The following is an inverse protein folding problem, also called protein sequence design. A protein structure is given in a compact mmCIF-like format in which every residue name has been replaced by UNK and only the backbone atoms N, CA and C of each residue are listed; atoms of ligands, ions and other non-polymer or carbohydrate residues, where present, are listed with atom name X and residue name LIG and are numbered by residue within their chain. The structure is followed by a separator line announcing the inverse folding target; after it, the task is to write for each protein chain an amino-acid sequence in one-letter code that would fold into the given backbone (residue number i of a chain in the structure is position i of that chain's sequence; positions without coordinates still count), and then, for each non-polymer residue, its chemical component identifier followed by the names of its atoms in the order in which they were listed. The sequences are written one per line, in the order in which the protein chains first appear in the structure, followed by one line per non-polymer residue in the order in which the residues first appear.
data_IF_511280969792
#
_entry.id   IF_511280969792
#
_cell.length_a   1.000
_cell.length_b   1.000
_cell.length_c   1.000
_cell.angle_alpha   90.00
_cell.angle_beta   90.00
_cell.angle_gamma   90.00
#
_symmetry.space_group_name_H-M   'P 1'
#
loop_
_entity.id
_entity.type
_entity.pdbx_description
1 polymer ?
#
# COMPACT_ATOMS: atom_id res chain seq x y z
N UNK A 1 21.23 7.28 -34.47
CA UNK A 1 21.39 8.41 -33.33
C UNK A 1 20.42 8.27 -32.09
N UNK A 2 20.67 7.68 -31.49
CA UNK A 2 21.33 7.78 -29.72
C UNK A 2 19.92 8.85 -29.32
N UNK A 3 19.29 7.71 -28.17
CA UNK A 3 18.72 9.06 -27.19
C UNK A 3 19.31 9.26 -26.44
N UNK A 4 19.11 10.48 -25.91
CA UNK A 4 19.97 10.44 -24.57
C UNK A 4 18.76 10.85 -23.60
N UNK A 5 19.15 10.37 -21.68
CA UNK A 5 18.66 10.76 -21.23
C UNK A 5 19.41 12.10 -20.41
N UNK A 6 18.65 13.06 -20.32
CA UNK A 6 19.16 13.49 -19.30
C UNK A 6 18.32 15.07 -19.35
N UNK A 7 17.70 14.87 -17.71
CA UNK A 7 17.26 16.40 -17.40
C UNK A 7 16.14 15.54 -16.28
N UNK A 8 16.39 15.21 -15.18
CA UNK A 8 15.53 15.09 -13.81
C UNK A 8 17.15 15.08 -12.55
N UNK A 9 17.47 16.76 -12.64
CA UNK A 9 18.50 16.77 -11.99
C UNK A 9 18.20 18.29 -10.88
N UNK A 10 18.10 18.01 -9.82
CA UNK A 10 17.10 19.73 -9.05
C UNK A 10 15.89 18.74 -8.32
N UNK A 11 15.58 18.67 -7.12
CA UNK A 11 16.03 19.30 -5.80
C UNK A 11 15.71 18.27 -4.44
N UNK A 12 17.20 17.85 -4.42
CA UNK A 12 16.96 16.92 -2.70
C UNK A 12 18.43 17.65 -2.08
N UNK A 13 18.19 18.70 -1.59
CA UNK A 13 18.77 18.79 -0.37
C UNK A 13 18.34 19.64 1.29
N UNK A 14 18.59 19.48 2.01
CA UNK A 14 18.04 19.71 3.34
C UNK A 14 17.50 17.94 3.51
N UNK A 15 18.34 16.88 4.21
CA UNK A 15 18.55 17.34 5.54
C UNK A 15 20.21 16.43 5.84
N UNK A 16 21.06 16.69 6.56
CA UNK A 16 22.12 16.56 7.35
C UNK A 16 21.80 17.40 8.47
N UNK A 17 21.62 15.99 9.24
CA UNK A 17 21.68 16.86 11.05
C UNK A 17 21.41 16.26 11.91
N UNK A 18 21.58 14.66 11.92
CA UNK A 18 21.56 13.78 13.19
C UNK A 18 22.83 13.96 13.91
N UNK A 19 23.52 13.90 14.85
CA UNK A 19 24.44 13.92 15.77
C UNK A 19 24.10 12.69 16.65
N UNK A 20 24.55 11.29 16.54
CA UNK A 20 24.28 10.57 17.47
C UNK A 20 25.04 9.56 17.23
N UNK A 21 26.12 8.76 17.89
CA UNK A 21 27.02 8.12 17.91
C UNK A 21 26.03 6.32 17.83
N UNK A 22 26.68 5.52 17.22
CA UNK A 22 27.17 4.06 17.43
C UNK A 22 25.73 2.69 17.03
N UNK A 23 26.72 2.31 16.28
CA UNK A 23 26.06 0.83 15.97
C UNK A 23 26.04 0.45 14.50
N UNK A 24 26.77 0.14 13.40
CA UNK A 24 27.73 -0.62 12.92
C UNK A 24 26.50 -1.88 12.22
N UNK A 25 25.43 -1.78 11.75
CA UNK A 25 24.71 -2.83 11.66
C UNK A 25 24.88 -3.35 10.35
N UNK A 26 25.66 -4.52 10.10
CA UNK A 26 26.23 -5.56 9.05
C UNK A 26 24.70 -6.04 8.58
N UNK A 27 24.27 -5.00 7.39
CA UNK A 27 22.92 -4.95 6.41
C UNK A 27 23.48 -6.82 5.90
N UNK A 28 22.46 -7.77 6.46
CA UNK A 28 23.66 -8.79 5.73
C UNK A 28 22.47 -8.86 3.91
N UNK A 29 23.16 -9.11 3.10
CA UNK A 29 22.36 -8.91 1.25
C UNK A 29 21.08 -9.83 0.65
N UNK A 30 19.95 -9.85 2.11
CA UNK A 30 19.16 -10.18 1.78
C UNK A 30 17.55 -9.18 2.17
N UNK A 31 18.19 -8.06 3.31
CA UNK A 31 17.24 -7.20 4.05
C UNK A 31 16.84 -6.25 3.24
N UNK A 32 15.70 -6.39 2.15
CA UNK A 32 15.12 -5.22 1.46
C UNK A 32 14.23 -4.33 2.38
N UNK A 33 14.91 -3.37 2.62
CA UNK A 33 14.76 -2.43 3.65
C UNK A 33 13.27 -2.24 3.40
N UNK A 34 12.47 -1.71 4.49
CA UNK A 34 10.84 -1.96 4.42
C UNK A 34 10.56 -0.70 4.17
N UNK A 35 9.81 -1.46 2.58
CA UNK A 35 8.89 -0.23 1.94
C UNK A 35 7.88 0.18 2.79
N UNK A 36 8.56 1.26 3.41
CA UNK A 36 7.71 2.08 4.33
C UNK A 36 8.05 3.66 3.59
N UNK A 37 6.67 4.36 2.94
CA UNK A 37 6.69 5.19 2.55
C UNK A 37 6.13 5.98 4.52
N UNK A 38 6.81 7.21 4.17
CA UNK A 38 6.28 7.94 5.70
C UNK A 38 4.77 8.03 5.14
N UNK A 39 3.67 8.06 6.36
CA UNK A 39 3.00 8.21 6.08
C UNK A 39 2.18 9.50 6.49
N UNK A 40 1.65 9.96 5.61
CA UNK A 40 1.32 11.41 6.03
C UNK A 40 0.46 11.76 7.09
N UNK A 41 0.83 13.00 8.15
CA UNK A 41 0.20 13.21 9.25
C UNK A 41 -1.06 14.39 8.60
N UNK A 42 -2.05 14.53 9.38
CA UNK A 42 -3.00 15.34 9.14
C UNK A 42 -3.18 16.53 7.88
N UNK A 43 -2.01 17.00 8.07
CA UNK A 43 -1.95 18.43 7.32
C UNK A 43 -0.99 18.09 6.00
N UNK A 44 -0.57 17.43 6.03
CA UNK A 44 0.25 16.74 4.60
C UNK A 44 -0.49 15.61 3.96
N UNK A 45 -2.07 15.14 4.23
CA UNK A 45 -3.06 14.09 3.67
C UNK A 45 -3.96 15.51 3.22
N UNK A 46 -4.15 16.73 4.11
CA UNK A 46 -4.84 18.09 3.39
C UNK A 46 -4.50 18.29 2.76
N UNK A 47 -3.31 18.90 2.44
CA UNK A 47 -2.45 19.38 1.39
C UNK A 47 -2.39 18.45 0.11
N UNK A 48 -1.85 17.20 0.48
CA UNK A 48 -2.08 16.12 -0.78
C UNK A 48 -3.23 15.83 -1.44
N UNK A 49 -4.35 15.77 -0.71
CA UNK A 49 -5.89 15.49 -1.23
C UNK A 49 -5.93 16.71 -2.22
N UNK A 50 -5.85 18.02 -1.66
CA UNK A 50 -5.77 18.90 -2.65
C UNK A 50 -5.37 19.18 -3.91
N UNK A 51 -4.23 18.48 -3.68
CA UNK A 51 -3.28 18.63 -5.08
C UNK A 51 -3.38 17.15 -5.99
N UNK A 52 -4.32 16.30 -5.43
CA UNK A 52 -4.77 15.41 -6.12
C UNK A 52 -6.09 15.71 -6.51
N UNK A 53 -7.06 15.66 -6.20
CA UNK A 53 -8.19 16.52 -6.32
C UNK A 53 -7.98 17.36 -7.67
N UNK A 54 -7.04 18.50 -7.77
CA UNK A 54 -6.74 19.41 -8.84
C UNK A 54 -6.07 18.46 -10.16
N UNK A 55 -5.54 17.27 -10.00
CA UNK A 55 -4.35 16.69 -10.86
C UNK A 55 -6.18 15.97 -11.40
N UNK A 56 -7.07 14.77 -11.07
CA UNK A 56 -8.01 14.35 -11.61
C UNK A 56 -9.36 15.28 -12.40
N UNK A 57 -9.17 14.88 -13.66
CA UNK A 57 -10.69 15.68 -14.61
C UNK A 57 -11.90 14.54 -14.03
N UNK A 58 -12.52 15.44 -13.76
CA UNK A 58 -14.19 14.55 -14.32
C UNK A 58 -14.49 14.27 -15.33
N UNK A 59 -15.33 12.75 -15.16
CA UNK A 59 -16.02 12.56 -16.53
C UNK A 59 -17.22 13.32 -16.54
N UNK A 60 -17.26 13.76 -18.00
CA UNK A 60 -18.71 14.62 -18.17
C UNK A 60 -19.64 14.21 -18.10
N UNK A 61 -19.84 12.82 -18.17
CA UNK A 61 -21.37 12.09 -18.05
C UNK A 61 -21.35 11.42 -17.10
N UNK A 62 -22.39 10.74 -17.36
CA UNK A 62 -23.30 10.10 -15.83
C UNK A 62 -22.26 8.33 -16.46
N UNK A 63 -21.97 7.79 -15.56
CA UNK A 63 -21.16 6.19 -15.32
C UNK A 63 -21.83 5.21 -15.18
N UNK A 64 -22.49 4.26 -15.43
CA UNK A 64 -22.56 3.27 -14.72
C UNK A 64 -22.15 2.93 -13.65
N UNK A 65 -23.34 2.90 -12.10
CA UNK A 65 -22.44 2.81 -10.44
C UNK A 65 -21.89 1.10 -10.89
N UNK A 66 -20.74 0.97 -10.89
CA UNK A 66 -20.28 0.50 -11.03
C UNK A 66 -19.41 -0.69 -9.24
N UNK A 67 -19.32 0.96 -9.24
CA UNK A 67 -18.55 0.57 -7.06
C UNK A 67 -19.43 -0.61 -6.50
N UNK A 68 -20.31 -0.48 -6.41
CA UNK A 68 -21.79 -1.08 -5.43
C UNK A 68 -21.74 -2.96 -5.84
N UNK A 69 -21.72 -2.85 -7.25
CA UNK A 69 -21.43 -4.31 -7.75
C UNK A 69 -20.07 -4.94 -7.83
N UNK A 70 -19.21 -4.48 -7.70
CA UNK A 70 -17.95 -4.48 -7.27
C UNK A 70 -17.91 -5.25 -6.31
N UNK A 71 -18.02 -4.20 -4.98
CA UNK A 71 -17.67 -4.43 -3.45
C UNK A 71 -18.91 -5.52 -3.42
N UNK A 72 -20.00 -5.76 -3.82
CA UNK A 72 -20.67 -7.35 -3.73
C UNK A 72 -19.96 -8.21 -4.17
N UNK A 73 -18.79 -8.51 -5.22
CA UNK A 73 -18.41 -9.51 -5.45
C UNK A 73 -17.63 -9.49 -4.73
N UNK A 74 -16.83 -8.53 -4.63
CA UNK A 74 -15.74 -8.28 -3.46
C UNK A 74 -15.75 -9.36 -2.61
N UNK A 75 -17.18 -9.02 -1.73
CA UNK A 75 -17.42 -9.53 -0.54
C UNK A 75 -17.69 -10.62 -0.71
N UNK A 76 -18.01 -11.15 -1.46
CA UNK A 76 -18.42 -12.82 -2.10
C UNK A 76 -17.53 -13.65 -1.90
N UNK A 77 -16.14 -12.95 -2.76
CA UNK A 77 -14.89 -13.51 -2.55
C UNK A 77 -13.79 -13.44 -1.23
N UNK A 78 -13.90 -12.46 -0.75
CA UNK A 78 -13.58 -12.04 0.55
C UNK A 78 -14.06 -13.45 1.65
N UNK A 79 -15.40 -13.75 1.64
CA UNK A 79 -16.03 -14.85 2.51
C UNK A 79 -15.82 -16.32 2.18
N UNK A 80 -15.29 -16.37 0.61
CA UNK A 80 -15.13 -17.87 0.45
C UNK A 80 -13.54 -17.79 1.01
N UNK A 81 -12.86 -16.67 0.50
CA UNK A 81 -10.92 -17.34 0.94
C UNK A 81 -11.21 -17.40 2.12
N UNK A 82 -12.06 -16.23 3.27
CA UNK A 82 -11.78 -16.66 4.78
C UNK A 82 -12.54 -18.66 5.14
N UNK A 83 -13.15 -18.58 4.45
CA UNK A 83 -13.72 -20.25 4.79
C UNK A 83 -12.53 -20.98 3.50
N UNK A 84 -12.01 -20.89 3.16
CA UNK A 84 -11.10 -22.10 2.75
C UNK A 84 -9.94 -21.80 3.02
N UNK A 85 -9.26 -20.83 4.24
CA UNK A 85 -8.02 -20.58 4.61
C UNK A 85 -9.17 -21.37 6.06
N UNK A 86 -9.56 -21.00 6.58
CA UNK A 86 -10.01 -21.69 7.88
C UNK A 86 -10.68 -23.29 7.70
N UNK A 87 -10.49 -23.39 6.82
CA UNK A 87 -10.08 -24.89 6.11
C UNK A 87 -9.29 -25.79 5.99
N UNK A 88 -8.42 -24.95 5.75
CA UNK A 88 -6.93 -25.45 5.62
C UNK A 88 -6.37 -25.59 7.02
N UNK A 89 -6.54 -24.32 7.66
CA UNK A 89 -5.98 -24.17 9.03
C UNK A 89 -6.53 -25.87 9.65
N UNK A 90 -8.01 -25.79 9.77
CA UNK A 90 -8.51 -26.86 10.52
C UNK A 90 -7.85 -28.74 9.99
N UNK A 91 -7.61 -28.60 9.18
CA UNK A 91 -6.61 -29.98 8.25
C UNK A 91 -5.50 -29.57 8.51
N UNK A 92 -4.84 -28.60 9.11
CA UNK A 92 -3.88 -28.45 9.93
C UNK A 92 -2.25 -28.29 8.22
N UNK A 93 -2.81 -27.54 7.49
CA UNK A 93 -2.09 -27.44 6.45
C UNK A 93 -1.52 -25.74 6.86
N UNK A 94 -0.29 -25.32 6.21
CA UNK A 94 0.43 -24.18 6.50
C UNK A 94 -0.46 -23.20 5.75
N UNK A 95 -0.79 -21.96 5.79
CA UNK A 95 -1.60 -20.78 5.38
C UNK A 95 -0.47 -19.77 5.08
N UNK A 96 -0.49 -18.84 3.99
CA UNK A 96 0.53 -17.58 3.82
C UNK A 96 0.40 -16.38 4.96
N UNK A 97 1.47 -16.04 5.36
CA UNK A 97 1.50 -14.67 6.22
C UNK A 97 0.25 -13.90 6.10
N UNK A 98 -0.61 -13.45 4.85
CA UNK A 98 -1.34 -12.74 4.21
C UNK A 98 -2.58 -13.26 4.55
N UNK A 99 -2.93 -14.54 4.45
CA UNK A 99 -4.22 -15.58 4.76
C UNK A 99 -4.51 -15.26 6.20
N UNK A 100 -3.26 -15.07 7.37
CA UNK A 100 -3.60 -15.28 8.39
C UNK A 100 -3.97 -13.87 8.70
N UNK A 101 -2.84 -12.62 8.94
CA UNK A 101 -3.77 -11.76 8.29
C UNK A 101 -4.93 -11.20 8.38
N UNK A 102 -5.44 -11.89 7.27
CA UNK A 102 -6.92 -11.68 6.65
C UNK A 102 -7.91 -12.04 7.66
N UNK A 103 -7.52 -13.49 8.24
CA UNK A 103 -8.28 -14.43 9.16
C UNK A 103 -8.63 -13.25 10.38
N UNK A 104 -7.42 -13.04 10.93
CA UNK A 104 -7.18 -12.15 12.28
C UNK A 104 -7.94 -10.81 12.24
N UNK A 105 -8.08 -10.15 10.66
CA UNK A 105 -8.49 -8.68 10.75
C UNK A 105 -9.87 -8.83 10.10
N UNK A 106 -10.77 -9.95 9.74
CA UNK A 106 -12.11 -9.96 8.62
C UNK A 106 -12.93 -8.60 9.27
N UNK A 107 -13.45 -9.00 10.69
CA UNK A 107 -14.29 -8.17 11.35
C UNK A 107 -13.91 -6.27 11.05
N UNK A 108 -12.73 -6.35 10.60
CA UNK A 108 -12.14 -4.39 9.76
C UNK A 108 -13.35 -4.25 8.70
N UNK A 109 -13.50 -5.54 7.65
CA UNK A 109 -13.84 -5.06 6.58
C UNK A 109 -15.43 -5.57 6.51
N UNK A 110 -15.85 -6.36 7.35
CA UNK A 110 -17.15 -6.40 7.59
C UNK A 110 -18.60 -5.33 8.12
#
# INVERSE_FOLDING_TARGET
MKVNSTTIGRTLRHFLGYPGKGGLLELSAGEELPLRSELFGSDQMKQHGRTLATNHELHPGRLPDQLLSRLTENEKVLIDVCRLLTEAITADRAITPAGEWLLDNFYLIE
#
